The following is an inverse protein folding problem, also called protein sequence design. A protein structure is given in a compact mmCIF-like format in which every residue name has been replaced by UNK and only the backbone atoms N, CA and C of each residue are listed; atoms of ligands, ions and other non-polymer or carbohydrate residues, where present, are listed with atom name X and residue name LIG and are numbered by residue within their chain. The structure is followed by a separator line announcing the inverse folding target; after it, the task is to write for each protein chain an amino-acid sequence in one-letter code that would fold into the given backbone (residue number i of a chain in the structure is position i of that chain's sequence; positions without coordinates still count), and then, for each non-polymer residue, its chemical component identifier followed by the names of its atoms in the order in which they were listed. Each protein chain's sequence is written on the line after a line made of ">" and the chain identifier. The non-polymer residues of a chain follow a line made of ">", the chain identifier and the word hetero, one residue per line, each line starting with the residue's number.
data_IF_176882736820
#
_entry.id   IF_176882736820
#
_cell.length_a   1.000
_cell.length_b   1.000
_cell.length_c   1.000
_cell.angle_alpha   90.00
_cell.angle_beta   90.00
_cell.angle_gamma   90.00
#
_symmetry.space_group_name_H-M   'P 1'
#
loop_
_entity.id
_entity.type
_entity.pdbx_description
1 polymer ?
#
# COMPACT_ATOMS: atom_id res chain seq x y z
N UNK A 1 23.36 11.55 0.86
CA UNK A 1 23.87 10.22 0.62
C UNK A 1 22.58 9.19 1.17
N UNK A 2 22.61 8.91 2.24
CA UNK A 2 22.11 8.36 3.21
C UNK A 2 20.20 8.13 3.38
N UNK A 3 19.55 9.34 3.23
CA UNK A 3 18.31 8.85 2.40
C UNK A 3 17.99 8.92 1.38
N UNK A 4 18.69 8.59 0.30
CA UNK A 4 19.18 8.25 -0.90
C UNK A 4 19.13 6.38 -0.89
N UNK A 5 19.75 5.88 0.00
CA UNK A 5 19.99 4.81 0.05
C UNK A 5 19.15 3.97 1.13
N UNK A 6 18.78 4.51 2.31
CA UNK A 6 17.25 4.31 2.79
C UNK A 6 15.89 3.88 2.26
N UNK A 7 15.81 5.02 1.04
CA UNK A 7 14.80 5.27 0.35
C UNK A 7 14.99 3.67 -0.57
N UNK A 8 15.78 3.75 -1.33
CA UNK A 8 16.25 2.17 -1.83
C UNK A 8 15.87 1.34 -1.37
N UNK A 9 16.61 0.71 -0.21
CA UNK A 9 16.35 0.24 1.05
C UNK A 9 14.60 -0.38 0.96
N UNK A 10 14.19 0.69 1.54
CA UNK A 10 12.26 0.82 1.57
C UNK A 10 11.63 0.14 0.76
N UNK A 11 12.08 0.57 -0.95
CA UNK A 11 11.52 -0.37 -2.22
C UNK A 11 11.77 -0.92 -1.88
N UNK A 12 12.98 -2.19 -1.94
CA UNK A 12 13.31 -3.26 -1.51
C UNK A 12 12.64 -4.17 -0.53
N UNK A 13 12.00 -3.95 0.50
CA UNK A 13 11.04 -4.30 0.98
C UNK A 13 9.72 -4.31 0.81
N UNK A 14 9.67 -3.47 0.01
CA UNK A 14 8.25 -3.51 -0.54
C UNK A 14 8.07 -4.35 -1.72
N UNK A 15 9.32 -4.50 -2.81
CA UNK A 15 9.24 -5.65 -3.65
C UNK A 15 9.25 -6.73 -2.83
N UNK A 16 9.98 -6.90 -2.28
CA UNK A 16 10.31 -8.57 -1.21
C UNK A 16 9.42 -8.91 -0.80
N UNK A 17 8.28 -8.15 -0.02
CA UNK A 17 7.16 -8.12 0.37
C UNK A 17 5.64 -8.68 -0.48
N UNK A 18 6.07 -7.80 -1.58
CA UNK A 18 5.06 -8.20 -2.89
C UNK A 18 5.31 -9.47 -3.40
N UNK A 19 6.60 -9.93 -3.51
CA UNK A 19 6.99 -11.32 -4.31
C UNK A 19 6.61 -12.34 -3.13
N UNK A 20 6.61 -12.14 -1.65
CA UNK A 20 6.42 -13.55 -0.91
C UNK A 20 4.73 -13.13 -0.90
N UNK A 21 4.29 -12.21 -1.29
CA UNK A 21 2.97 -12.22 -1.28
C UNK A 21 2.21 -12.98 -2.71
N UNK A 22 3.07 -13.08 -4.01
CA UNK A 22 2.92 -13.80 -5.19
C UNK A 22 2.89 -15.24 -4.98
N UNK A 23 4.66 -15.43 -4.35
CA UNK A 23 4.36 -16.96 -3.43
C UNK A 23 3.72 -17.64 -2.84
N UNK A 24 3.24 -17.10 -2.18
CA UNK A 24 2.02 -17.28 -0.95
C UNK A 24 0.80 -17.70 -1.64
N UNK A 25 0.80 -16.91 -2.57
CA UNK A 25 -1.30 -17.07 -3.49
C UNK A 25 -0.40 -17.86 -4.37
N UNK A 26 0.35 -18.43 -4.78
CA UNK A 26 0.55 -18.93 -6.13
C UNK A 26 -0.59 -20.34 -6.08
N UNK A 27 -1.42 -20.79 -5.32
CA UNK A 27 -2.25 -21.95 -5.53
C UNK A 27 -3.70 -21.09 -6.18
N UNK A 28 -3.59 -19.79 -6.20
CA UNK A 28 -4.72 -19.01 -6.94
C UNK A 28 -4.62 -18.80 -8.06
N UNK A 29 -3.35 -19.49 -8.86
CA UNK A 29 -3.15 -18.99 -10.28
C UNK A 29 -2.66 -17.75 -10.36
N UNK A 30 -1.78 -16.97 -9.72
CA UNK A 30 -1.37 -15.92 -9.76
C UNK A 30 -0.28 -16.15 -11.04
N UNK A 31 -0.58 -16.16 -12.19
CA UNK A 31 0.58 -15.70 -12.90
C UNK A 31 1.56 -14.61 -13.58
N UNK A 32 1.24 -13.54 -13.04
CA UNK A 32 1.88 -12.42 -13.04
C UNK A 32 2.97 -11.81 -12.36
N UNK A 33 3.47 -12.75 -11.88
CA UNK A 33 4.95 -12.87 -11.06
C UNK A 33 5.82 -11.54 -10.99
N UNK A 34 6.03 -11.08 -12.43
CA UNK A 34 6.77 -9.28 -12.80
C UNK A 34 5.54 -8.47 -12.88
N UNK A 35 4.43 -8.34 -12.87
CA UNK A 35 3.59 -7.13 -12.83
C UNK A 35 3.15 -6.93 -10.94
N UNK A 36 3.25 -7.58 -10.51
CA UNK A 36 3.03 -7.33 -9.00
C UNK A 36 4.14 -6.43 -8.05
N UNK A 37 4.98 -6.54 -8.29
CA UNK A 37 6.14 -5.63 -8.00
C UNK A 37 6.06 -4.60 -8.33
N UNK A 38 6.29 -4.36 -9.39
CA UNK A 38 5.80 -2.97 -10.62
C UNK A 38 4.73 -2.01 -10.02
N UNK A 39 3.66 -2.62 -9.65
CA UNK A 39 2.15 -2.31 -9.25
C UNK A 39 2.42 -1.74 -7.88
N UNK A 40 3.21 -3.03 -6.76
CA UNK A 40 3.26 -2.46 -5.32
C UNK A 40 4.15 -1.05 -5.43
N UNK A 41 5.33 -0.87 -6.26
CA UNK A 41 5.71 0.42 -6.15
C UNK A 41 5.33 1.52 -6.58
N UNK A 42 4.15 1.09 -7.57
CA UNK A 42 3.42 2.43 -7.87
C UNK A 42 2.41 2.55 -6.99
N UNK A 43 1.82 1.82 -6.19
CA UNK A 43 1.00 2.17 -5.27
C UNK A 43 1.60 2.59 -3.90
N UNK A 44 2.76 2.00 -3.45
CA UNK A 44 3.81 2.41 -2.53
C UNK A 44 3.60 3.97 -2.37
N UNK A 45 4.66 4.51 -3.58
CA UNK A 45 4.51 5.55 -4.26
C UNK A 45 3.49 6.75 -3.88
N UNK A 46 2.07 6.38 -4.66
CA UNK A 46 0.55 7.09 -4.40
C UNK A 46 0.28 6.99 -3.12
N UNK A 47 0.43 6.06 -2.14
CA UNK A 47 0.39 5.75 -1.10
C UNK A 47 0.56 6.66 0.25
N UNK A 48 2.15 6.39 -0.16
CA UNK A 48 2.79 7.68 0.60
C UNK A 48 2.33 9.01 0.38
N UNK A 49 2.50 9.43 -0.85
CA UNK A 49 2.10 11.02 -1.15
C UNK A 49 0.22 11.36 -0.41
N UNK A 50 -0.72 10.37 -0.53
CA UNK A 50 -1.93 10.18 0.13
C UNK A 50 -1.81 10.74 1.31
N UNK A 51 -1.07 9.92 2.31
CA UNK A 51 -0.28 10.20 3.64
C UNK A 51 0.36 11.50 3.86
N UNK A 52 1.08 11.71 3.18
CA UNK A 52 1.68 13.11 3.19
C UNK A 52 0.62 14.23 3.02
N UNK A 53 -0.10 14.07 2.02
CA UNK A 53 -1.19 15.32 2.05
C UNK A 53 -2.36 15.48 2.90
N UNK A 54 -2.56 14.34 3.25
CA UNK A 54 -3.35 14.31 4.42
C UNK A 54 -2.84 14.49 5.67
N UNK A 55 -1.77 14.07 6.00
CA UNK A 55 -0.87 14.07 7.59
C UNK A 55 -0.70 15.17 7.56
N UNK A 56 -0.04 15.98 6.52
CA UNK A 56 0.44 17.37 6.75
C UNK A 56 0.22 18.56 6.39
N UNK A 57 -1.05 18.76 5.41
CA UNK A 57 -1.98 19.11 4.93
C UNK A 57 -3.39 19.50 5.28
N UNK A 58 -3.87 18.64 5.48
CA UNK A 58 -5.59 18.30 5.89
C UNK A 58 -5.38 18.58 7.53
N UNK A 59 -4.35 17.59 8.04
CA UNK A 59 -4.34 17.22 9.42
C UNK A 59 -3.35 17.54 10.40
N UNK A 60 -2.30 18.70 10.03
CA UNK A 60 -1.12 19.02 10.38
C UNK A 60 -1.48 19.07 12.36
N UNK A 61 -0.50 18.73 13.11
CA UNK A 61 -0.12 18.91 14.32
C UNK A 61 0.65 20.49 14.43
N UNK A 62 0.93 21.29 15.64
CA UNK A 62 1.79 22.32 15.90
C UNK A 62 3.31 22.11 15.66
N UNK A 63 3.41 20.99 15.82
CA UNK A 63 5.29 20.46 15.64
C UNK A 63 5.37 19.78 14.33
N UNK A 64 4.02 19.27 13.54
CA UNK A 64 4.53 18.60 11.95
C UNK A 64 4.87 19.27 11.49
N UNK A 65 6.84 18.70 11.36
CA UNK A 65 7.77 18.75 9.91
C UNK A 65 8.15 17.46 9.54
N UNK A 66 7.09 16.84 8.44
CA UNK A 66 7.83 15.76 7.41
C UNK A 66 7.80 16.45 6.30
N UNK A 67 8.31 15.32 5.48
CA UNK A 67 8.60 15.54 4.32
C UNK A 67 7.86 14.06 3.34
N UNK A 68 8.04 14.03 1.94
CA UNK A 68 7.00 12.88 1.05
C UNK A 68 8.20 11.99 1.17
N UNK A 69 9.47 12.50 1.38
CA UNK A 69 10.41 11.35 1.42
C UNK A 69 10.84 10.61 2.68
N UNK A 70 10.75 11.34 3.73
CA UNK A 70 10.50 10.40 4.95
C UNK A 70 8.95 9.09 5.14
N UNK A 71 8.02 9.81 4.55
CA UNK A 71 6.75 8.87 4.91
C UNK A 71 6.85 7.96 3.86
N UNK A 72 7.53 7.97 2.27
CA UNK A 72 7.76 6.78 1.91
C UNK A 72 9.04 5.79 2.56
N UNK A 73 9.84 6.56 2.35
CA UNK A 73 10.55 5.48 3.38
C UNK A 73 9.74 4.44 4.84
N UNK A 74 9.56 5.44 5.68
CA UNK A 74 8.28 4.45 6.96
C UNK A 74 7.47 4.04 6.63
N UNK A 75 6.81 3.87 5.35
CA UNK A 75 5.70 3.23 4.97
C UNK A 75 6.70 2.17 4.13
N UNK A 76 7.79 2.12 3.40
CA UNK A 76 8.11 1.21 2.83
C UNK A 76 8.40 0.04 3.87
N UNK A 77 9.27 0.46 4.58
CA UNK A 77 9.50 0.10 5.68
C UNK A 77 8.64 -0.94 6.65
N UNK A 78 6.99 -0.22 7.04
CA UNK A 78 6.05 -0.94 7.36
C UNK A 78 5.50 -1.87 6.55
N UNK A 79 5.91 -2.19 5.26
CA UNK A 79 5.57 -3.72 4.56
C UNK A 79 6.68 -4.63 4.83
N UNK A 80 7.41 -4.59 5.70
CA UNK A 80 8.62 -5.70 6.14
C UNK A 80 7.38 -6.87 6.92
N UNK A 81 6.58 -7.04 7.48
CA UNK A 81 6.10 -7.81 7.87
C UNK A 81 5.31 -8.50 7.06
N UNK A 82 4.94 -8.57 5.47
CA UNK A 82 4.53 -8.67 4.27
C UNK A 82 5.52 -10.49 3.57
N UNK A 83 6.54 -9.49 3.95
CA UNK A 83 6.87 -11.06 3.47
C UNK A 83 6.73 -12.55 4.35
N UNK A 84 6.26 -12.53 5.87
CA UNK A 84 5.49 -13.91 6.22
C UNK A 84 4.30 -14.27 4.93
N UNK A 85 4.14 -13.91 4.24
CA UNK A 85 3.16 -14.03 3.25
C UNK A 85 3.80 -15.38 2.40
N UNK A 86 4.86 -15.37 2.13
CA UNK A 86 5.46 -16.59 1.49
C UNK A 86 5.01 -17.59 2.34
N UNK A 87 5.19 -17.90 3.21
CA UNK A 87 4.07 -18.89 4.08
C UNK A 87 3.02 -19.55 4.17
N UNK A 88 1.75 -18.98 3.13
CA UNK A 88 0.60 -19.08 2.58
C UNK A 88 0.72 -20.15 1.12
N UNK A 89 1.61 -20.33 0.61
CA UNK A 89 2.08 -21.42 0.03
C UNK A 89 1.22 -23.00 0.23
N UNK A 90 0.82 -23.00 0.98
CA UNK A 90 0.27 -24.04 2.22
C UNK A 90 -1.14 -23.30 2.07
N UNK A 91 -2.04 -23.94 1.49
CA UNK A 91 -3.61 -23.88 1.90
C UNK A 91 -4.04 -23.52 3.32
N UNK A 92 -3.96 -24.34 4.04
CA UNK A 92 -4.06 -23.98 5.87
C UNK A 92 -3.41 -22.67 6.30
N UNK A 93 -2.36 -22.25 5.93
CA UNK A 93 -1.87 -21.40 6.09
C UNK A 93 -2.03 -19.62 5.42
N UNK A 94 -2.63 -19.81 4.51
CA UNK A 94 -2.63 -18.92 3.30
C UNK A 94 -3.28 -17.78 4.30
N UNK A 95 -4.58 -18.02 5.06
CA UNK A 95 -5.00 -17.27 5.21
C UNK A 95 -4.72 -16.04 6.81
N UNK A 96 -4.24 -17.46 7.56
CA UNK A 96 -3.19 -16.63 8.82
C UNK A 96 -2.55 -16.14 8.28
N UNK A 97 -1.46 -16.63 7.68
CA UNK A 97 -0.65 -15.88 7.20
C UNK A 97 -0.55 -14.10 6.29
N UNK A 98 -1.87 -14.07 5.64
CA UNK A 98 -2.09 -12.98 4.95
C UNK A 98 -3.14 -11.74 6.03
N UNK A 99 -3.88 -12.32 6.84
CA UNK A 99 -4.47 -11.96 7.76
C UNK A 99 -3.73 -11.19 8.29
N UNK A 100 -2.42 -12.10 9.19
CA UNK A 100 -1.67 -11.42 10.21
C UNK A 100 -0.75 -10.84 9.76
N UNK A 101 -0.21 -10.53 8.85
CA UNK A 101 0.98 -10.38 8.15
C UNK A 101 -0.09 -8.26 7.47
N UNK A 102 -1.13 -8.39 7.47
CA UNK A 102 -1.65 -7.17 7.33
C UNK A 102 -2.35 -6.54 8.58
N UNK A 103 -2.90 -7.30 9.43
CA UNK A 103 -2.55 -6.25 10.81
C UNK A 103 -1.84 -6.04 11.74
N UNK A 104 -0.34 -6.45 11.05
CA UNK A 104 0.71 -6.35 11.47
C UNK A 104 1.77 -5.16 10.83
N UNK A 105 1.04 -5.21 9.17
CA UNK A 105 1.97 -4.15 8.58
C UNK A 105 1.28 -3.13 8.75
N UNK A 106 -0.18 -3.07 9.41
CA UNK A 106 -1.11 -1.60 9.70
C UNK A 106 -0.47 -1.23 10.74
N UNK A 107 -0.48 -1.83 12.06
CA UNK A 107 0.56 -1.58 13.21
C UNK A 107 1.57 -0.77 12.81
N UNK A 108 2.58 -1.52 11.98
CA UNK A 108 3.24 -0.74 11.63
C UNK A 108 3.25 0.58 11.07
N UNK A 109 2.42 0.46 9.79
CA UNK A 109 2.73 1.73 9.32
C UNK A 109 2.22 3.20 10.19
N UNK A 110 1.27 2.74 11.18
CA UNK A 110 0.05 3.51 12.03
C UNK A 110 1.45 4.14 13.08
N UNK A 111 2.33 3.28 13.79
CA UNK A 111 3.63 3.86 14.68
C UNK A 111 4.33 4.38 13.60
N UNK A 112 4.59 4.22 12.54
CA UNK A 112 5.35 4.74 11.60
C UNK A 112 5.20 6.32 11.10
N UNK A 113 3.92 6.25 10.85
CA UNK A 113 2.63 7.72 10.23
C UNK A 113 3.13 8.71 11.36
N UNK A 114 2.68 7.81 13.01
CA UNK A 114 2.84 9.20 14.11
C UNK A 114 4.24 9.48 14.21
N UNK A 115 5.49 8.83 13.92
CA UNK A 115 6.64 9.23 14.47
C UNK A 115 7.12 9.81 13.36
N UNK A 116 6.73 9.78 11.90
CA UNK A 116 7.24 10.71 10.90
C UNK A 116 6.05 12.23 10.65
N UNK A 117 5.23 12.26 11.16
CA UNK A 117 4.55 12.96 11.06
C UNK A 117 4.94 14.62 12.67
N UNK A 118 5.63 13.77 13.39
CA UNK A 118 5.37 14.43 15.12
C UNK A 118 4.24 13.87 15.80
N UNK A 119 3.49 13.20 15.15
CA UNK A 119 2.26 13.02 15.86
C UNK A 119 2.40 12.74 17.62
N UNK A 120 1.86 13.49 18.11
CA UNK A 120 1.66 13.31 19.89
C UNK A 120 0.73 12.09 20.24
N UNK A 121 -0.30 11.35 19.78
CA UNK A 121 -1.46 10.58 19.65
C UNK A 121 -1.22 9.47 18.53
N UNK A 122 -1.36 8.41 19.06
CA UNK A 122 -1.43 7.17 17.72
C UNK A 122 -3.07 7.31 17.05
N UNK A 123 -4.36 7.79 17.98
CA UNK A 123 -5.48 7.86 17.35
C UNK A 123 -5.45 8.91 16.36
N UNK A 124 -4.66 9.63 16.64
CA UNK A 124 -4.43 10.86 14.97
C UNK A 124 -3.76 10.12 14.35
N UNK A 125 -2.58 9.03 14.25
CA UNK A 125 -2.16 8.97 12.90
C UNK A 125 -3.20 7.79 12.44
N UNK A 126 -3.80 7.33 13.36
CA UNK A 126 -4.83 6.32 12.52
C UNK A 126 -5.79 6.51 12.06
N UNK A 127 -6.45 7.87 12.38
CA UNK A 127 -7.14 8.53 11.51
C UNK A 127 -6.57 9.08 10.61
N UNK A 128 -5.48 9.35 10.53
CA UNK A 128 -4.91 10.25 9.19
C UNK A 128 -5.10 8.82 8.14
N UNK A 129 -4.48 7.34 8.27
CA UNK A 129 -4.34 6.47 8.12
C UNK A 129 -5.80 5.85 7.20
N UNK A 130 -6.99 5.86 7.88
CA UNK A 130 -8.41 6.15 7.67
C UNK A 130 -8.46 6.74 6.84
N UNK A 131 -8.51 8.36 6.73
CA UNK A 131 -8.70 9.30 5.70
C UNK A 131 -8.05 8.82 4.47
N UNK A 132 -6.99 8.76 4.33
CA UNK A 132 -6.03 8.13 3.39
C UNK A 132 -6.42 6.80 3.09
N UNK A 133 -7.08 6.23 3.45
CA UNK A 133 -7.89 5.12 2.93
C UNK A 133 -9.13 5.18 2.18
N UNK A 134 -9.67 5.88 2.52
CA UNK A 134 -11.22 6.87 2.25
C UNK A 134 -10.97 7.14 1.32
N UNK A 135 -10.07 8.21 1.01
CA UNK A 135 -9.59 8.54 -0.52
C UNK A 135 -9.18 8.32 -1.87
N UNK A 136 -8.39 7.16 -1.36
CA UNK A 136 -8.04 5.97 -2.12
C UNK A 136 -9.35 4.91 -2.55
N UNK A 137 -9.89 4.45 -1.85
CA UNK A 137 -11.28 3.72 -2.39
C UNK A 137 -11.91 4.43 -3.47
N UNK A 138 -12.58 5.79 -2.88
CA UNK A 138 -13.22 6.65 -3.49
C UNK A 138 -12.43 7.02 -4.74
N UNK A 139 -11.55 7.32 -5.04
CA UNK A 139 -10.63 7.21 -6.60
C UNK A 139 -10.42 5.88 -7.00
N UNK A 140 -10.30 4.76 -6.21
CA UNK A 140 -10.71 3.58 -7.24
C UNK A 140 -11.93 2.95 -7.63
N UNK A 141 -12.80 3.34 -6.79
CA UNK A 141 -14.45 3.73 -7.61
C UNK A 141 -14.45 4.16 -8.49
N UNK A 142 -14.01 5.79 -8.74
CA UNK A 142 -14.09 6.34 -9.94
C UNK A 142 -13.27 6.07 -11.28
N UNK A 143 -11.96 5.71 -11.00
CA UNK A 143 -11.71 4.64 -12.22
C UNK A 143 -12.19 3.34 -12.19
N UNK A 144 -12.82 2.42 -11.40
CA UNK A 144 -13.25 1.31 -12.14
C UNK A 144 -14.76 1.95 -12.83
N UNK A 145 -15.81 3.05 -12.02
CA UNK A 145 -16.83 3.31 -12.95
C UNK A 145 -16.78 3.56 -14.43
N UNK A 146 -15.59 4.44 -14.29
CA UNK A 146 -14.98 4.76 -15.96
C UNK A 146 -14.53 3.64 -16.68
N UNK A 147 -13.95 2.80 -15.86
CA UNK A 147 -13.30 1.23 -16.85
C UNK A 147 -15.03 0.73 -17.60
N UNK A 148 -15.77 0.16 -16.43
CA UNK A 148 -17.15 -0.04 -17.23
C UNK A 148 -17.78 0.35 -18.09
N UNK A 149 -17.74 2.17 -18.30
CA UNK A 149 -18.52 2.85 -19.07
C UNK A 149 -18.18 2.25 -20.40
N UNK A 150 -16.52 2.75 -20.36
CA UNK A 150 -15.72 2.03 -21.66
C UNK A 150 -15.88 1.04 -22.33
N UNK A 151 -16.00 -0.13 -21.24
CA UNK A 151 -15.82 -1.39 -21.64
C UNK A 151 -17.45 -1.71 -22.05
N UNK A 152 -18.56 -1.22 -21.71
CA UNK A 152 -19.87 -1.17 -22.30
C UNK A 152 -20.08 -0.59 -23.43
N UNK A 153 -19.49 0.17 -24.08
CA UNK A 153 -19.57 1.24 -25.50
C UNK A 153 -18.51 0.66 -26.27
N UNK A 154 -17.58 -0.89 -25.89
CA UNK A 154 -16.39 -1.42 -26.68
C UNK A 154 -17.43 -2.45 -26.91
N UNK A 155 -18.60 -3.60 -25.98
CA UNK A 155 -18.88 -4.78 -26.07
C UNK A 155 -20.17 -4.52 -27.18
N UNK A 156 -20.97 -3.80 -27.41
CA UNK A 156 -21.94 -3.42 -28.39
C UNK A 156 -21.27 -3.64 -29.69
N UNK A 157 -20.34 -3.66 -30.17
CA UNK A 157 -19.50 -3.37 -31.47
C UNK A 157 -18.87 -4.58 -31.96
N UNK A 158 -18.92 -5.35 -31.54
CA UNK A 158 -18.28 -7.19 -31.08
C UNK A 158 -19.14 -8.10 -31.68
N UNK A 159 -20.22 -7.38 -30.76
CA UNK A 159 -21.89 -8.52 -30.69
C UNK A 159 -22.24 -8.09 -32.27
N UNK A 160 -22.22 -7.21 -32.86
CA UNK A 160 -23.50 -7.48 -34.28
C UNK A 160 -22.41 -7.40 -35.32
N UNK A 161 -21.11 -7.92 -35.52
CA UNK A 161 -20.40 -8.48 -36.64
C UNK A 161 -20.01 -10.22 -36.45
#
# INVERSE_FOLDING_TARGET
>A
EKDKNATIQAGLVVVLSSLAAGVGAMNLGASNFLVAPIMSLISWYVWAYIIYFVGVKLFPEKNTKSNHGELLRTIGFSSAPGIIRVFGVTPDLMTVTFIGSAFWMLACMVVGVRAALDYRSLGRAFGVVIVAWLIQAVFLLIILSHLEDELLLVLPLEILH
#
